data_IF_290713128959
#
_entry.id   IF_290713128959
#
_cell.length_a   1.000
_cell.length_b   1.000
_cell.length_c   1.000
_cell.angle_alpha   90.00
_cell.angle_beta   90.00
_cell.angle_gamma   90.00
#
_symmetry.space_group_name_H-M   'P 1'
#
loop_
_entity.id
_entity.type
_entity.pdbx_description
1 polymer ?
#
# COMPACT_ATOMS: atom_id res chain seq x y z
N UNK A 1 19.51 47.94 -57.30
CA UNK A 1 19.58 46.74 -56.96
C UNK A 1 21.23 46.30 -55.95
N UNK A 2 21.06 45.81 -55.05
CA UNK A 2 20.22 45.77 -54.01
C UNK A 2 21.26 45.33 -52.93
N UNK A 3 21.05 45.72 -51.52
CA UNK A 3 21.70 45.43 -50.59
C UNK A 3 21.04 44.48 -49.79
N UNK A 4 21.36 43.55 -49.10
CA UNK A 4 20.91 42.76 -47.68
C UNK A 4 22.34 42.77 -47.40
N UNK A 5 22.51 42.97 -46.15
CA UNK A 5 21.55 42.89 -44.35
C UNK A 5 22.85 42.09 -43.53
N UNK A 6 23.57 42.28 -43.31
CA UNK A 6 24.04 41.92 -42.21
C UNK A 6 23.96 42.92 -40.82
N UNK A 7 23.08 42.31 -40.18
CA UNK A 7 22.41 43.41 -39.21
C UNK A 7 22.22 42.68 -38.01
N UNK A 8 22.84 42.58 -36.65
CA UNK A 8 22.36 41.67 -35.87
C UNK A 8 23.44 42.32 -34.47
N UNK A 9 24.90 41.98 -34.50
CA UNK A 9 25.98 42.02 -34.02
C UNK A 9 26.43 43.01 -33.62
N UNK A 10 26.63 43.49 -32.14
CA UNK A 10 27.23 44.58 -31.60
C UNK A 10 28.45 44.23 -31.04
N UNK A 11 29.64 45.32 -31.82
CA UNK A 11 30.99 45.28 -31.90
C UNK A 11 31.04 45.38 -30.26
N UNK A 12 32.54 44.52 -30.05
CA UNK A 12 33.00 44.37 -28.78
C UNK A 12 33.04 45.88 -27.36
N UNK A 13 32.93 46.64 -28.22
CA UNK A 13 32.94 48.27 -27.28
C UNK A 13 31.49 48.38 -27.32
N UNK A 14 30.42 47.94 -28.07
CA UNK A 14 29.60 48.64 -28.22
C UNK A 14 28.56 47.48 -27.13
N UNK A 15 28.77 46.35 -26.95
CA UNK A 15 28.63 45.19 -26.14
C UNK A 15 29.22 45.67 -24.60
N UNK A 16 29.94 46.05 -24.53
CA UNK A 16 30.81 46.82 -23.33
C UNK A 16 30.07 47.80 -22.82
N UNK A 17 29.62 48.74 -23.20
CA UNK A 17 28.95 49.90 -23.22
C UNK A 17 27.58 49.58 -22.55
N UNK A 18 26.92 49.07 -23.24
CA UNK A 18 25.24 48.39 -23.40
C UNK A 18 24.99 47.47 -22.33
N UNK A 19 26.07 46.27 -21.94
CA UNK A 19 26.63 46.26 -20.48
C UNK A 19 26.67 47.14 -19.25
N UNK A 20 27.37 47.97 -19.70
CA UNK A 20 27.55 49.29 -18.68
C UNK A 20 26.23 49.84 -18.49
N UNK A 21 25.97 50.52 -19.53
CA UNK A 21 24.88 51.18 -18.95
C UNK A 21 23.38 50.37 -18.42
N UNK A 22 23.46 48.90 -19.10
CA UNK A 22 22.54 48.09 -17.85
C UNK A 22 23.23 48.10 -16.20
N UNK A 23 23.74 48.56 -16.00
CA UNK A 23 24.76 48.56 -14.67
C UNK A 23 24.57 49.78 -13.64
N UNK A 24 23.66 50.49 -14.84
CA UNK A 24 23.61 52.49 -13.99
C UNK A 24 21.87 52.62 -14.14
N UNK A 25 21.28 51.15 -13.90
CA UNK A 25 19.98 51.42 -13.20
C UNK A 25 20.47 51.44 -11.75
N UNK A 26 19.71 53.05 -11.41
CA UNK A 26 20.09 53.82 -9.84
C UNK A 26 19.40 52.57 -9.06
N UNK A 27 20.04 52.29 -7.49
CA UNK A 27 19.65 51.17 -6.84
C UNK A 27 18.48 51.89 -6.11
N UNK A 28 17.22 50.97 -6.33
CA UNK A 28 16.14 51.59 -5.79
C UNK A 28 16.05 51.94 -4.63
N UNK A 29 15.35 53.65 -3.93
CA UNK A 29 15.77 53.86 -2.62
C UNK A 29 15.17 52.23 -1.20
N UNK A 30 16.57 52.50 -0.84
CA UNK A 30 16.09 51.37 0.21
C UNK A 30 14.47 51.54 0.46
N UNK A 31 14.05 50.46 0.76
CA UNK A 31 12.67 50.61 1.37
C UNK A 31 12.56 50.83 3.07
N UNK A 32 11.85 51.28 3.61
CA UNK A 32 11.91 52.21 5.09
C UNK A 32 11.70 51.32 5.59
N UNK A 33 12.57 50.91 6.51
CA UNK A 33 11.66 49.71 7.47
C UNK A 33 11.31 49.84 8.65
N UNK A 34 9.99 49.44 8.26
CA UNK A 34 8.72 49.75 9.38
C UNK A 34 9.33 48.42 10.13
N UNK A 35 9.31 48.64 11.54
CA UNK A 35 9.55 47.33 12.14
C UNK A 35 8.31 46.59 12.33
N UNK A 36 7.99 45.81 11.61
CA UNK A 36 6.52 45.13 11.82
C UNK A 36 7.39 44.18 12.71
N UNK A 37 6.61 44.18 14.18
CA UNK A 37 6.83 42.90 15.00
C UNK A 37 6.18 41.80 14.79
N UNK A 38 6.97 40.63 14.88
CA UNK A 38 6.60 39.76 14.47
C UNK A 38 5.84 39.02 15.93
N UNK A 39 4.45 38.85 15.15
CA UNK A 39 4.21 38.00 16.91
C UNK A 39 4.65 36.89 16.87
N UNK A 40 4.83 36.44 18.44
CA UNK A 40 5.32 35.33 18.94
C UNK A 40 4.87 33.91 18.53
N UNK A 41 4.76 33.14 17.59
CA UNK A 41 3.99 32.10 18.01
C UNK A 41 4.99 30.96 18.10
N UNK A 42 3.78 29.75 18.30
CA UNK A 42 4.84 28.42 19.05
C UNK A 42 5.03 27.69 18.16
N UNK A 43 6.82 27.63 17.57
CA UNK A 43 6.54 26.82 16.29
C UNK A 43 7.19 25.34 16.92
N UNK A 44 6.95 25.18 18.21
CA UNK A 44 7.26 23.45 18.76
C UNK A 44 6.38 22.71 18.09
N UNK A 45 7.14 21.53 17.36
CA UNK A 45 6.57 20.11 16.83
C UNK A 45 5.11 19.60 18.18
N UNK A 46 5.84 19.48 19.35
CA UNK A 46 5.19 19.78 21.11
C UNK A 46 3.66 19.86 21.12
N UNK A 47 3.39 21.10 19.79
CA UNK A 47 2.16 21.44 20.40
C UNK A 47 1.35 21.41 18.96
N UNK A 48 1.88 20.64 18.17
CA UNK A 48 0.74 19.57 17.10
C UNK A 48 -0.29 19.44 17.82
N UNK A 49 -0.98 19.09 17.38
CA UNK A 49 -2.88 18.17 18.08
C UNK A 49 -2.43 16.60 18.04
N UNK A 50 -1.95 16.14 16.99
CA UNK A 50 -1.27 14.89 16.98
C UNK A 50 -0.53 14.29 17.64
N UNK A 51 0.61 15.44 17.52
CA UNK A 51 1.82 14.86 18.80
C UNK A 51 1.13 14.72 20.38
N UNK A 52 0.25 15.55 20.76
CA UNK A 52 0.20 15.98 21.89
C UNK A 52 -1.16 14.65 22.41
N UNK A 53 -1.82 14.47 21.20
CA UNK A 53 -2.58 13.12 21.53
C UNK A 53 -1.70 11.90 21.12
N UNK A 54 -0.65 11.55 20.83
CA UNK A 54 0.27 10.85 20.65
C UNK A 54 0.71 10.39 22.27
N UNK A 55 1.16 11.58 23.24
CA UNK A 55 1.78 11.53 24.42
C UNK A 55 0.82 11.17 25.74
N UNK A 56 -0.40 11.64 25.28
CA UNK A 56 -1.84 11.87 25.92
C UNK A 56 -2.12 10.21 26.15
N UNK A 57 -2.08 9.44 25.08
CA UNK A 57 -2.43 7.69 24.62
C UNK A 57 -1.20 7.03 25.40
N UNK A 58 -0.19 7.29 25.34
CA UNK A 58 1.29 6.82 25.93
C UNK A 58 1.49 6.63 27.07
N UNK A 59 1.19 7.76 27.52
CA UNK A 59 0.84 7.58 29.05
C UNK A 59 -0.18 7.09 29.64
N UNK A 60 -1.00 7.29 29.39
CA UNK A 60 -1.97 6.56 29.64
C UNK A 60 -2.30 4.75 29.37
N UNK A 61 -1.52 4.09 28.63
CA UNK A 61 -0.93 2.85 27.94
C UNK A 61 0.16 1.99 29.04
N UNK A 62 1.46 3.46 29.38
CA UNK A 62 2.36 3.73 30.37
C UNK A 62 1.58 2.72 32.17
N UNK A 63 0.45 4.28 32.16
CA UNK A 63 -0.58 3.98 33.52
C UNK A 63 -0.85 2.47 34.11
N UNK A 64 -1.46 1.71 32.47
CA UNK A 64 -2.09 0.33 32.55
C UNK A 64 -0.99 -0.89 32.17
N UNK A 65 0.35 -0.33 32.46
CA UNK A 65 0.96 -1.43 32.22
C UNK A 65 0.84 -1.99 30.87
N UNK A 66 0.72 -1.16 29.70
CA UNK A 66 0.89 -1.78 28.22
C UNK A 66 1.63 -1.79 27.61
N UNK A 67 2.44 -2.84 26.96
CA UNK A 67 3.70 -2.60 26.27
C UNK A 67 3.41 -2.15 25.13
N UNK A 68 4.04 -1.40 24.09
CA UNK A 68 3.48 -0.61 22.93
C UNK A 68 3.75 -1.81 22.24
N UNK A 69 2.55 -1.82 21.17
CA UNK A 69 2.41 -2.97 20.15
C UNK A 69 3.31 -2.66 19.05
N UNK A 70 3.39 -1.34 18.76
CA UNK A 70 3.88 -0.51 17.76
C UNK A 70 5.39 -0.40 17.73
N UNK A 71 6.67 -0.51 16.86
CA UNK A 71 7.53 -0.76 16.52
C UNK A 71 8.15 -2.39 17.03
N UNK A 72 7.41 -3.19 17.26
CA UNK A 72 8.57 -4.33 17.71
C UNK A 72 9.81 -4.42 17.30
N UNK A 73 10.66 -4.80 17.37
CA UNK A 73 12.07 -4.80 16.56
C UNK A 73 12.46 -7.01 16.48
N UNK A 74 12.15 -7.07 15.41
CA UNK A 74 12.64 -8.30 14.78
C UNK A 74 14.34 -8.66 14.89
N UNK A 75 14.32 -9.67 15.11
CA UNK A 75 16.43 -9.64 14.93
C UNK A 75 16.46 -10.51 14.39
N UNK A 76 15.50 -11.71 13.63
CA UNK A 76 15.96 -12.57 12.77
C UNK A 76 14.96 -12.58 11.86
N UNK A 77 15.07 -13.11 10.51
CA UNK A 77 14.56 -13.15 9.33
C UNK A 77 12.56 -12.96 9.87
N UNK A 78 12.03 -11.79 9.39
CA UNK A 78 10.51 -12.23 9.28
C UNK A 78 9.71 -12.88 8.28
N UNK A 79 9.60 -14.21 8.75
CA UNK A 79 8.31 -14.90 7.77
C UNK A 79 7.43 -15.64 8.51
N UNK A 80 6.72 -17.06 8.37
CA UNK A 80 6.17 -17.46 9.53
C UNK A 80 6.74 -17.60 10.81
N UNK A 81 7.99 -17.46 11.10
CA UNK A 81 8.60 -17.30 11.92
C UNK A 81 9.39 -16.41 11.89
N UNK A 82 9.43 -15.50 13.44
CA UNK A 82 10.57 -14.60 14.10
C UNK A 82 10.99 -14.91 15.61
N UNK A 83 12.08 -13.93 15.55
CA UNK A 83 12.53 -13.50 17.32
C UNK A 83 12.45 -11.99 17.44
N UNK A 84 11.18 -11.91 18.88
CA UNK A 84 11.03 -10.55 19.38
C UNK A 84 11.32 -10.33 21.19
N UNK A 85 12.12 -10.05 20.77
CA UNK A 85 12.70 -9.57 22.26
C UNK A 85 13.40 -11.22 22.75
N UNK A 86 14.29 -11.49 22.02
CA UNK A 86 15.29 -12.84 22.24
C UNK A 86 14.26 -13.95 21.93
N UNK A 87 12.93 -13.69 21.89
CA UNK A 87 11.91 -14.84 22.24
C UNK A 87 11.27 -15.11 20.50
N UNK A 88 11.61 -16.42 20.25
CA UNK A 88 10.92 -17.18 18.98
C UNK A 88 9.73 -17.57 18.80
N UNK A 89 9.10 -16.64 18.02
CA UNK A 89 7.34 -16.15 18.11
C UNK A 89 6.51 -17.26 16.60
N UNK A 90 5.82 -17.69 16.24
CA UNK A 90 4.59 -17.70 15.27
C UNK A 90 4.75 -16.51 14.80
N UNK A 91 4.71 -16.64 14.06
CA UNK A 91 4.70 -14.49 13.08
C UNK A 91 3.65 -14.50 12.27
N UNK A 92 2.23 -14.06 12.71
CA UNK A 92 1.24 -14.02 11.41
C UNK A 92 0.98 -12.35 11.76
N UNK A 93 2.12 -11.50 11.30
CA UNK A 93 2.09 -10.03 11.46
C UNK A 93 3.23 -9.90 10.06
N UNK A 94 3.21 -10.75 9.41
CA UNK A 94 4.55 -10.80 8.41
C UNK A 94 3.46 -11.05 6.96
N UNK A 95 3.75 -10.11 5.91
CA UNK A 95 3.19 -10.10 4.54
C UNK A 95 3.75 -11.59 3.51
N UNK A 96 4.46 -12.10 4.23
CA UNK A 96 5.36 -13.26 3.40
C UNK A 96 4.46 -14.30 3.09
N UNK A 97 3.39 -14.23 2.54
CA UNK A 97 2.62 -15.19 1.73
C UNK A 97 3.34 -16.34 1.16
N UNK A 98 3.87 -16.47 0.55
CA UNK A 98 4.67 -17.52 0.12
C UNK A 98 5.82 -18.46 0.57
N UNK A 99 6.27 -17.59 1.48
CA UNK A 99 7.30 -18.46 2.23
C UNK A 99 8.20 -17.58 1.37
N UNK A 100 8.30 -16.57 0.90
CA UNK A 100 9.92 -16.90 -0.10
C UNK A 100 10.95 -15.48 0.58
N UNK A 101 10.42 -15.09 1.19
CA UNK A 101 11.71 -14.34 2.46
C UNK A 101 12.72 -15.31 2.09
N UNK A 102 13.52 -14.53 1.71
CA UNK A 102 14.99 -15.44 1.95
C UNK A 102 15.27 -17.11 1.63
N UNK A 103 14.41 -17.28 0.42
CA UNK A 103 14.54 -18.18 -0.08
C UNK A 103 16.21 -18.31 -0.86
N UNK A 104 17.09 -19.35 -1.23
CA UNK A 104 18.48 -19.32 -1.78
C UNK A 104 18.58 -18.91 -3.01
N UNK A 105 17.63 -19.01 -3.85
CA UNK A 105 17.61 -18.50 -5.35
C UNK A 105 17.55 -17.00 -5.27
N UNK A 106 16.34 -16.83 -4.36
CA UNK A 106 16.66 -14.86 -4.78
C UNK A 106 17.67 -14.43 -3.45
N UNK A 107 18.52 -14.86 -2.94
CA UNK A 107 19.15 -14.70 -2.35
C UNK A 107 20.73 -14.65 -3.00
N UNK A 108 20.52 -15.64 -4.06
CA UNK A 108 21.93 -15.29 -4.80
C UNK A 108 21.65 -14.74 -5.79
N UNK A 109 20.79 -14.26 -6.46
CA UNK A 109 20.23 -13.45 -7.66
C UNK A 109 20.65 -12.11 -7.35
N UNK A 110 20.21 -11.59 -5.63
CA UNK A 110 20.24 -10.65 -5.09
C UNK A 110 21.58 -10.23 -4.55
N UNK A 111 22.50 -10.52 -4.16
CA UNK A 111 23.97 -11.01 -4.07
C UNK A 111 24.79 -10.65 -5.41
N UNK A 112 24.42 -11.11 -6.59
CA UNK A 112 24.97 -11.28 -8.21
C UNK A 112 25.05 -10.18 -7.95
N UNK A 113 23.34 -9.58 -8.63
CA UNK A 113 22.54 -8.04 -9.28
C UNK A 113 23.58 -6.69 -7.92
N UNK A 114 23.89 -7.09 -6.43
CA UNK A 114 24.68 -6.40 -5.88
C UNK A 114 25.79 -6.22 -6.65
N UNK A 115 26.40 -7.19 -6.81
CA UNK A 115 28.30 -7.16 -7.54
C UNK A 115 28.16 -6.70 -8.98
N UNK A 116 26.98 -6.58 -9.40
CA UNK A 116 27.15 -6.65 -11.04
C UNK A 116 26.13 -4.66 -11.47
N UNK A 117 25.56 -4.65 -10.44
CA UNK A 117 24.91 -3.56 -10.97
C UNK A 117 25.48 -2.19 -9.87
N UNK A 118 25.71 -3.00 -8.62
CA UNK A 118 25.49 -1.59 -7.11
C UNK A 118 24.05 -1.98 -6.66
N UNK A 119 23.90 -1.19 -5.82
CA UNK A 119 22.87 -1.12 -4.95
C UNK A 119 21.58 0.06 -5.16
N UNK A 120 22.31 0.96 -6.43
CA UNK A 120 21.47 1.88 -7.01
C UNK A 120 21.51 2.05 -8.22
N UNK A 121 20.50 2.99 -9.07
CA UNK A 121 20.46 2.98 -10.29
C UNK A 121 20.80 4.71 -10.36
N UNK A 122 20.61 5.49 -9.10
CA UNK A 122 21.47 7.16 -9.15
C UNK A 122 21.04 7.79 -9.96
N UNK A 123 19.73 7.46 -10.61
CA UNK A 123 18.90 8.53 -11.71
C UNK A 123 17.13 8.12 -11.39
N UNK A 124 16.72 9.18 -11.97
CA UNK A 124 15.09 8.86 -12.10
C UNK A 124 15.24 7.82 -13.59
N UNK A 125 14.39 6.78 -14.32
CA UNK A 125 14.55 6.11 -14.67
C UNK A 125 14.34 6.76 -16.22
N UNK A 126 13.48 7.89 -16.33
CA UNK A 126 13.34 8.88 -17.46
C UNK A 126 14.67 9.19 -18.19
N UNK A 127 15.65 9.59 -16.51
CA UNK A 127 17.09 10.27 -17.81
C UNK A 127 18.29 9.29 -17.74
N UNK A 128 18.41 8.42 -16.67
CA UNK A 128 19.77 7.58 -16.66
C UNK A 128 19.27 6.54 -15.57
N UNK A 129 18.45 6.07 -15.16
CA UNK A 129 18.09 5.43 -14.48
C UNK A 129 17.31 3.77 -15.16
N UNK A 130 17.36 4.02 -16.13
CA UNK A 130 16.24 2.82 -17.02
C UNK A 130 17.62 1.71 -17.09
N UNK A 131 17.65 0.75 -16.97
CA UNK A 131 18.13 -0.96 -17.02
C UNK A 131 17.39 -1.78 -17.57
N UNK A 132 18.21 -2.93 -18.38
CA UNK A 132 17.03 -4.36 -19.33
C UNK A 132 16.54 -4.72 -18.57
N UNK A 133 16.95 -5.06 -16.63
CA UNK A 133 16.05 -5.80 -15.91
C UNK A 133 14.75 -5.52 -15.21
N UNK A 134 14.72 -4.00 -15.58
CA UNK A 134 13.12 -3.41 -15.52
C UNK A 134 12.29 -3.53 -16.27
N UNK A 135 12.71 -3.31 -17.67
CA UNK A 135 11.81 -3.91 -18.52
C UNK A 135 11.63 -5.46 -18.62
N UNK A 136 12.47 -6.11 -18.53
CA UNK A 136 12.59 -7.71 -18.04
C UNK A 136 11.72 -7.70 -17.37
N UNK A 137 11.11 -7.06 -15.96
CA UNK A 137 10.38 -7.59 -14.72
C UNK A 137 8.91 -6.53 -15.10
N UNK A 138 8.78 -5.64 -15.64
CA UNK A 138 7.71 -5.10 -15.98
C UNK A 138 7.39 -6.21 -17.26
N UNK A 139 7.58 -6.98 -18.37
CA UNK A 139 7.25 -7.50 -19.25
C UNK A 139 6.24 -9.04 -18.24
N UNK A 140 7.06 -9.71 -17.38
CA UNK A 140 7.07 -11.05 -16.54
C UNK A 140 5.74 -10.36 -16.17
N UNK A 141 5.43 -8.84 -15.12
CA UNK A 141 4.43 -8.63 -14.79
C UNK A 141 3.22 -8.38 -15.47
N UNK A 142 3.32 -7.67 -16.28
CA UNK A 142 2.16 -7.78 -17.61
C UNK A 142 2.04 -9.31 -17.78
N UNK A 143 2.71 -10.37 -17.91
CA UNK A 143 2.48 -11.04 -18.57
C UNK A 143 1.27 -12.17 -17.46
N UNK A 144 1.43 -11.71 -16.39
CA UNK A 144 0.59 -12.22 -14.61
C UNK A 144 -0.98 -12.02 -15.43
N UNK A 145 -1.60 -10.52 -16.01
CA UNK A 145 -2.61 -10.68 -16.33
C UNK A 145 -2.95 -10.37 -17.82
N UNK A 146 -2.06 -10.41 -18.41
CA UNK A 146 -2.10 -10.70 -19.96
C UNK A 146 -2.49 -9.01 -20.54
N UNK A 147 -1.74 -8.36 -20.26
CA UNK A 147 -1.81 -6.92 -20.73
C UNK A 147 -0.58 -6.36 -21.48
N UNK A 148 -0.33 -5.32 -22.50
CA UNK A 148 0.20 -4.96 -23.55
C UNK A 148 1.61 -4.33 -22.36
N UNK A 149 1.67 -4.01 -21.51
CA UNK A 149 2.97 -3.15 -20.61
C UNK A 149 2.72 -3.28 -18.87
N UNK A 150 3.80 -3.21 -18.66
CA UNK A 150 3.50 -2.66 -17.03
C UNK A 150 5.18 -1.32 -16.51
N UNK A 151 4.67 -1.40 -15.51
CA UNK A 151 5.53 0.00 -14.89
C UNK A 151 5.63 -0.60 -13.24
N UNK A 152 7.11 -0.27 -13.32
CA UNK A 152 7.50 -0.51 -11.51
C UNK A 152 7.73 1.01 -10.89
N UNK A 153 7.27 0.90 -9.87
CA UNK A 153 8.02 1.87 -9.01
C UNK A 153 8.60 1.72 -7.93
N UNK A 154 9.13 2.77 -7.14
CA UNK A 154 9.76 2.27 -5.92
C UNK A 154 8.55 2.42 -4.69
N UNK A 155 7.98 2.63 -4.68
CA UNK A 155 6.69 2.03 -3.80
C UNK A 155 5.76 2.24 -3.98
N UNK A 156 5.22 0.97 -2.99
CA UNK A 156 3.63 0.67 -3.05
C UNK A 156 2.47 1.33 -2.74
N UNK A 157 2.66 2.67 -1.59
CA UNK A 157 2.01 3.31 -1.13
C UNK A 157 2.10 4.98 -2.58
N UNK A 158 2.67 4.95 -2.63
CA UNK A 158 3.11 5.93 -4.11
C UNK A 158 2.96 5.74 -5.18
N UNK A 159 2.51 4.85 -5.36
CA UNK A 159 2.27 3.82 -7.00
C UNK A 159 1.03 4.12 -7.24
N UNK A 160 0.04 3.95 -6.03
CA UNK A 160 -1.58 4.31 -5.99
C UNK A 160 -1.39 5.87 -6.21
N UNK A 161 -0.95 6.37 -5.53
CA UNK A 161 -0.92 7.78 -5.46
C UNK A 161 -0.25 8.67 -6.81
N UNK A 162 0.29 7.82 -7.27
CA UNK A 162 1.24 9.20 -8.43
C UNK A 162 -0.10 8.51 -9.62
N UNK A 163 -0.04 7.61 -9.54
CA UNK A 163 -0.78 6.93 -10.65
C UNK A 163 -2.23 7.27 -10.79
N UNK A 164 -3.32 7.32 -9.92
CA UNK A 164 -4.18 8.52 -9.48
C UNK A 164 -4.41 9.95 -9.82
N UNK A 165 -3.36 10.38 -9.39
CA UNK A 165 -3.22 11.71 -9.11
C UNK A 165 -2.27 12.47 -11.02
N UNK A 166 -1.84 11.42 -11.25
CA UNK A 166 -1.39 11.84 -13.14
C UNK A 166 -3.11 11.05 -13.68
N UNK A 167 -3.60 10.48 -13.57
CA UNK A 167 -4.58 10.19 -14.71
C UNK A 167 -5.45 11.33 -14.21
N UNK A 168 -6.14 11.94 -13.44
CA UNK A 168 -7.33 12.37 -12.63
C UNK A 168 -7.34 14.16 -12.93
N UNK A 169 -8.23 14.43 -13.31
CA UNK A 169 -8.41 16.11 -12.78
C UNK A 169 -9.52 16.49 -12.09
N UNK A 170 -9.39 18.21 -11.44
CA UNK A 170 -10.44 18.58 -11.09
C UNK A 170 -12.29 18.07 -12.28
N UNK A 171 -11.84 18.06 -13.48
CA UNK A 171 -13.18 17.53 -13.98
C UNK A 171 -13.54 16.26 -14.59
N UNK A 172 -12.53 15.45 -13.34
CA UNK A 172 -13.09 13.76 -13.66
C UNK A 172 -13.70 13.70 -12.01
N UNK A 173 -13.97 12.61 -12.26
CA UNK A 173 -14.57 11.68 -10.93
C UNK A 173 -13.84 10.41 -10.82
N UNK A 174 -13.56 10.25 -8.88
CA UNK A 174 -12.99 9.17 -8.67
C UNK A 174 -14.27 8.07 -7.78
N UNK A 175 -14.22 6.78 -7.93
CA UNK A 175 -14.81 6.18 -7.20
C UNK A 175 -14.52 4.98 -6.44
N UNK A 176 -14.45 4.87 -5.50
CA UNK A 176 -13.66 3.62 -4.41
C UNK A 176 -14.42 3.34 -3.15
N UNK A 177 -14.42 2.03 -3.17
CA UNK A 177 -14.94 1.79 -1.99
C UNK A 177 -14.40 2.37 -0.47
N UNK A 178 -15.41 2.19 0.76
CA UNK A 178 -15.64 2.83 1.94
C UNK A 178 -13.91 2.35 2.67
N UNK A 179 -13.68 0.89 2.12
CA UNK A 179 -12.05 0.18 3.17
C UNK A 179 -11.38 0.16 2.48
N UNK A 180 -11.07 1.19 1.20
CA UNK A 180 -9.99 1.09 -0.15
C UNK A 180 -8.58 1.73 0.95
N UNK A 181 -7.58 1.01 0.47
CA UNK A 181 -6.33 1.18 1.40
C UNK A 181 -5.94 2.78 1.22
N UNK A 182 -5.54 3.69 2.03
CA UNK A 182 -5.08 4.90 2.27
C UNK A 182 -4.47 5.66 0.91
N UNK A 183 -3.35 4.38 0.64
CA UNK A 183 -2.79 5.60 -0.56
C UNK A 183 -3.95 5.62 -1.55
N UNK A 184 -5.01 4.70 -1.92
CA UNK A 184 -6.22 5.08 -3.42
C UNK A 184 -6.72 6.50 -2.61
N UNK A 185 -6.73 6.57 -1.69
CA UNK A 185 -7.65 7.75 -0.76
C UNK A 185 -6.68 8.63 -1.02
N UNK A 186 -5.39 8.75 -0.39
CA UNK A 186 -4.65 10.37 -1.00
C UNK A 186 -4.63 10.57 -2.32
N UNK A 187 -4.27 9.17 -3.13
CA UNK A 187 -4.03 9.25 -4.66
C UNK A 187 -5.73 10.81 -5.17
N UNK A 188 -6.49 10.15 -4.65
CA UNK A 188 -7.73 10.99 -5.20
C UNK A 188 -7.62 11.92 -4.44
N UNK A 189 -7.38 12.54 -3.16
CA UNK A 189 -7.55 13.89 -2.79
C UNK A 189 -6.57 14.51 -3.65
N UNK A 190 -5.18 14.08 -3.90
CA UNK A 190 -3.82 14.70 -4.98
C UNK A 190 -4.39 15.06 -6.20
N UNK A 191 -5.39 14.06 -7.00
CA UNK A 191 -5.86 14.56 -8.23
C UNK A 191 -6.95 15.60 -8.59
N UNK A 192 -7.49 15.85 -7.10
CA UNK A 192 -8.44 17.31 -7.15
C UNK A 192 -9.75 16.61 -8.02
N UNK A 193 -9.77 15.32 -8.30
CA UNK A 193 -11.21 15.03 -8.93
C UNK A 193 -12.06 15.37 -7.93
N UNK A 194 -13.38 15.37 -8.25
CA UNK A 194 -14.46 14.80 -7.82
C UNK A 194 -14.17 13.57 -7.08
N UNK A 195 -14.38 12.88 -5.45
CA UNK A 195 -14.47 11.78 -5.10
C UNK A 195 -16.00 11.44 -4.49
N UNK A 196 -16.05 10.69 -4.72
CA UNK A 196 -17.07 9.33 -4.22
C UNK A 196 -16.83 7.87 -3.46
N UNK A 197 -17.67 7.97 -2.34
CA UNK A 197 -17.42 6.54 -1.64
C UNK A 197 -18.55 6.04 -1.96
N UNK A 198 -18.67 4.15 -2.12
CA UNK A 198 -19.69 3.56 -1.98
C UNK A 198 -19.28 2.76 -0.72
N UNK A 199 -20.86 2.27 0.05
CA UNK A 199 -20.39 1.32 1.39
C UNK A 199 -19.47 0.27 0.74
N UNK A 200 -18.59 -0.51 1.38
CA UNK A 200 -18.33 -1.66 1.19
C UNK A 200 -18.53 -2.37 0.97
N UNK A 201 -18.22 -3.14 -0.45
CA UNK A 201 -18.77 -4.08 -1.70
C UNK A 201 -20.11 -3.59 -2.00
N UNK A 202 -21.08 -2.69 -1.51
CA UNK A 202 -21.96 -2.29 -2.07
C UNK A 202 -21.88 -1.88 -3.67
N UNK A 203 -21.92 -2.69 -4.81
CA UNK A 203 -21.97 -2.18 -5.98
C UNK A 203 -23.49 -1.52 -6.54
N UNK A 204 -24.95 -2.07 -6.08
CA UNK A 204 -25.54 -1.26 -5.80
C UNK A 204 -25.99 0.06 -6.01
N UNK A 205 -25.05 0.51 -4.94
CA UNK A 205 -24.64 1.89 -4.14
C UNK A 205 -23.63 2.59 -4.95
N UNK A 206 -22.81 2.19 -5.57
CA UNK A 206 -22.05 2.61 -7.03
C UNK A 206 -22.50 3.08 -7.62
N UNK A 207 -23.15 1.58 -8.40
CA UNK A 207 -24.06 2.39 -9.84
C UNK A 207 -25.30 3.64 -9.47
N UNK A 208 -25.66 3.59 -8.30
CA UNK A 208 -26.42 4.67 -7.36
C UNK A 208 -25.76 6.21 -7.48
N UNK A 209 -24.59 6.07 -7.36
CA UNK A 209 -23.44 7.36 -7.39
C UNK A 209 -23.18 7.44 -9.17
N UNK A 210 -23.13 6.91 -9.39
CA UNK A 210 -22.61 6.62 -11.11
C UNK A 210 -23.84 7.13 -11.91
N UNK A 211 -25.35 6.80 -11.58
CA UNK A 211 -26.43 7.48 -12.52
C UNK A 211 -26.29 8.84 -11.28
N UNK A 212 -26.21 9.63 -10.51
CA UNK A 212 -26.26 10.67 -10.06
C UNK A 212 -25.40 11.42 -10.48
N UNK A 213 -24.08 11.12 -11.04
CA UNK A 213 -22.97 12.43 -11.17
C UNK A 213 -22.22 12.06 -12.22
N UNK A 214 -22.48 10.26 -13.61
CA UNK A 214 -21.50 10.10 -14.09
C UNK A 214 -21.38 10.81 -15.35
N UNK A 215 -22.79 11.53 -15.81
CA UNK A 215 -22.58 12.61 -16.59
C UNK A 215 -22.28 14.38 -16.56
N UNK A 216 -21.71 14.24 -15.50
CA UNK A 216 -21.02 15.53 -14.84
C UNK A 216 -19.36 15.76 -15.08
N UNK A 217 -18.98 14.55 -15.59
CA UNK A 217 -17.79 14.28 -15.28
C UNK A 217 -16.69 13.75 -16.94
N UNK A 218 -15.92 14.42 -17.03
CA UNK A 218 -15.11 14.02 -18.56
C UNK A 218 -14.45 12.44 -18.25
N UNK A 219 -13.97 12.04 -17.08
CA UNK A 219 -13.59 10.30 -16.79
C UNK A 219 -14.09 10.21 -15.80
N UNK A 220 -14.36 9.07 -15.53
CA UNK A 220 -14.46 8.04 -14.13
C UNK A 220 -13.33 7.65 -13.96
N UNK A 221 -13.14 7.35 -12.79
CA UNK A 221 -12.30 5.67 -12.06
C UNK A 221 -12.95 5.36 -11.00
N UNK A 222 -13.13 4.36 -11.02
CA UNK A 222 -13.64 2.78 -10.14
C UNK A 222 -11.94 2.63 -9.53
N UNK A 223 -11.96 2.50 -8.07
CA UNK A 223 -11.37 1.64 -7.88
C UNK A 223 -11.63 0.87 -6.45
N UNK A 224 -11.22 -0.22 -6.23
CA UNK A 224 -11.05 -1.44 -5.75
C UNK A 224 -10.12 -2.42 -5.40
N UNK A 225 -9.99 -3.06 -4.29
CA UNK A 225 -8.88 -3.94 -3.94
C UNK A 225 -9.35 -5.34 -4.68
N UNK A 226 -8.72 -6.64 -5.15
CA UNK A 226 -8.66 -7.25 -5.26
C UNK A 226 -9.22 -8.51 -4.26
N UNK A 227 -8.27 -8.33 -2.90
CA UNK A 227 -8.55 -8.85 -1.50
C UNK A 227 -8.15 -7.37 0.14
N UNK A 228 -9.28 -7.53 0.22
CA UNK A 228 -9.34 -6.66 0.99
C UNK A 228 -8.58 -6.63 2.58
N UNK A 229 -7.22 -6.31 2.73
CA UNK A 229 -6.44 -6.20 3.97
C UNK A 229 -6.90 -5.75 5.12
N UNK A 230 -8.64 -5.63 5.39
CA UNK A 230 -9.03 -5.54 6.74
C UNK A 230 -9.71 -6.74 6.75
N UNK A 231 -10.52 -7.17 5.96
CA UNK A 231 -11.23 -8.18 6.19
C UNK A 231 -11.19 -9.78 5.62
N UNK A 232 -10.35 -9.53 4.73
CA UNK A 232 -9.82 -10.94 3.77
C UNK A 232 -11.31 -11.17 2.70
N UNK A 233 -11.63 -10.26 2.50
CA UNK A 233 -13.09 -10.77 1.31
C UNK A 233 -12.68 -9.60 0.04
N UNK A 234 -13.86 -9.74 -0.89
CA UNK A 234 -12.85 -8.74 -2.19
C UNK A 234 -14.63 -9.02 -2.78
N UNK A 235 -14.57 -8.08 -3.67
CA UNK A 235 -15.99 -7.62 -4.83
C UNK A 235 -16.18 -9.21 -5.64
N UNK A 236 -17.31 -8.67 -5.79
CA UNK A 236 -17.36 -9.44 -7.31
C UNK A 236 -17.31 -8.95 -8.71
N UNK A 237 -16.12 -8.91 -9.28
CA UNK A 237 -15.41 -8.63 -10.26
C UNK A 237 -16.06 -8.50 -11.28
N UNK A 238 -16.40 -9.69 -11.94
CA UNK A 238 -17.52 -9.73 -13.06
C UNK A 238 -19.00 -8.60 -13.19
N UNK A 239 -19.45 -8.00 -12.08
CA UNK A 239 -20.70 -7.24 -11.82
C UNK A 239 -19.57 -5.93 -11.68
N UNK A 240 -18.75 -5.42 -11.36
CA UNK A 240 -17.70 -4.28 -11.38
C UNK A 240 -17.40 -4.28 -13.21
N UNK A 241 -17.07 -5.20 -13.49
CA UNK A 241 -16.35 -4.76 -14.98
C UNK A 241 -17.56 -4.90 -15.85
N UNK A 242 -19.03 -5.24 -15.61
CA UNK A 242 -20.26 -4.96 -15.88
C UNK A 242 -20.48 -3.53 -15.86
N UNK A 243 -20.09 -2.87 -14.68
CA UNK A 243 -20.95 -1.85 -14.12
C UNK A 243 -20.04 -0.92 -14.87
N UNK A 244 -18.74 -0.96 -14.91
CA UNK A 244 -17.76 0.28 -15.45
C UNK A 244 -17.76 0.26 -16.94
N UNK A 245 -18.16 -0.79 -17.59
CA UNK A 245 -18.51 -0.92 -18.97
C UNK A 245 -19.81 -0.28 -19.63
N UNK A 246 -20.75 -0.32 -18.77
CA UNK A 246 -22.16 0.00 -18.52
C UNK A 246 -22.06 1.70 -18.58
N UNK A 247 -21.31 2.00 -17.85
CA UNK A 247 -21.30 3.70 -17.41
C UNK A 247 -19.56 4.46 -18.17
N UNK A 248 -19.26 3.69 -18.85
CA UNK A 248 -17.92 4.05 -19.67
C UNK A 248 -16.77 4.93 -18.50
N UNK A 249 -16.13 4.08 -17.75
CA UNK A 249 -15.61 4.46 -16.74
C UNK A 249 -14.53 3.17 -16.96
N UNK A 250 -13.15 3.49 -16.21
CA UNK A 250 -12.22 2.91 -16.05
C UNK A 250 -12.41 1.80 -14.65
N UNK A 251 -11.41 1.15 -14.73
CA UNK A 251 -11.47 0.23 -13.26
C UNK A 251 -10.09 0.02 -13.30
N UNK A 252 -10.01 0.30 -12.02
CA UNK A 252 -8.42 0.04 -11.82
C UNK A 252 -8.76 -1.00 -9.84
N UNK A 253 -7.87 -2.26 -9.98
CA UNK A 253 -7.93 -3.01 -8.94
C UNK A 253 -6.57 -2.90 -8.48
N UNK A 254 -6.94 -3.24 -7.05
CA UNK A 254 -5.08 -3.27 -6.07
C UNK A 254 -4.96 -5.11 -5.47
N UNK A 255 -4.48 -5.56 -6.48
CA UNK A 255 -4.49 -7.01 -6.52
C UNK A 255 -3.15 -7.02 -4.85
N UNK A 256 -2.51 -6.06 -4.01
CA UNK A 256 -1.45 -6.41 -3.19
C UNK A 256 -1.51 -7.74 -2.31
N UNK A 257 -2.48 -7.48 -1.97
CA UNK A 257 -3.09 -8.63 -1.00
C UNK A 257 -3.45 -10.07 -1.93
N UNK A 258 -3.38 -9.87 -3.20
CA UNK A 258 -4.32 -11.06 -4.39
C UNK A 258 -3.13 -11.32 -5.07
N UNK A 259 -2.05 -11.39 -5.21
CA UNK A 259 -1.15 -11.68 -5.76
C UNK A 259 0.05 -12.74 -5.20
N UNK A 260 0.38 -14.09 -5.71
CA UNK A 260 0.78 -15.16 -4.73
C UNK A 260 -0.49 -15.95 -3.78
N UNK A 261 -1.93 -15.18 -3.64
CA UNK A 261 -2.60 -15.60 -2.58
C UNK A 261 -3.98 -15.96 -3.11
N UNK A 262 -4.91 -15.42 -4.03
CA UNK A 262 -5.83 -15.59 -4.81
C UNK A 262 -5.75 -16.32 -6.21
N UNK A 263 -6.59 -17.43 -6.38
CA UNK A 263 -6.39 -18.46 -7.79
C UNK A 263 -5.64 -19.26 -7.71
N UNK A 264 -5.79 -20.27 -8.60
CA UNK A 264 -5.26 -21.52 -8.67
C UNK A 264 -3.15 -21.21 -8.80
N UNK A 265 -2.76 -20.66 -9.34
CA UNK A 265 -1.78 -20.27 -9.42
C UNK A 265 -1.10 -18.87 -8.54
N UNK A 266 -1.88 -18.22 -8.15
CA UNK A 266 -1.67 -17.06 -7.43
C UNK A 266 -2.14 -16.09 -8.39
N UNK A 267 -2.69 -15.57 -9.15
CA UNK A 267 -2.55 -14.64 -10.61
C UNK A 267 -3.50 -13.22 -9.62
N UNK A 268 -4.11 -13.83 -8.68
CA UNK A 268 -5.49 -12.94 -8.31
C UNK A 268 -6.78 -13.18 -8.14
N UNK A 269 -7.58 -12.06 -8.15
CA UNK A 269 -8.98 -11.80 -7.98
C UNK A 269 -9.74 -12.59 -9.19
N UNK A 270 -9.23 -12.08 -9.99
CA UNK A 270 -9.98 -12.74 -11.49
C UNK A 270 -9.34 -14.20 -12.05
N UNK A 271 -8.38 -14.65 -11.31
CA UNK A 271 -8.44 -15.82 -11.48
C UNK A 271 -9.03 -17.06 -10.66
N UNK A 272 -9.37 -16.68 -9.50
CA UNK A 272 -10.59 -16.73 -8.21
C UNK A 272 -11.34 -17.18 -8.63
N UNK A 273 -11.79 -15.89 -9.12
CA UNK A 273 -13.71 -15.80 -10.05
C UNK A 273 -13.67 -16.38 -11.03
N UNK A 274 -13.00 -16.81 -12.42
CA UNK A 274 -12.80 -16.93 -13.42
C UNK A 274 -13.21 -16.18 -14.37
N UNK A 275 -12.48 -14.82 -14.13
CA UNK A 275 -13.21 -14.01 -14.79
C UNK A 275 -12.27 -13.18 -15.95
N UNK A 276 -12.15 -13.06 -17.21
CA UNK A 276 -11.38 -12.53 -18.42
C UNK A 276 -10.81 -10.68 -17.56
N UNK A 277 -9.17 -11.15 -17.69
CA UNK A 277 -8.30 -10.05 -16.74
C UNK A 277 -8.81 -8.64 -17.78
N UNK A 278 -8.51 -8.88 -19.30
CA UNK A 278 -8.94 -7.73 -20.22
C UNK A 278 -10.22 -7.03 -19.81
N UNK A 279 -11.04 -7.40 -19.12
CA UNK A 279 -12.28 -6.22 -18.48
C UNK A 279 -11.46 -5.41 -17.33
N UNK A 280 -10.30 -5.54 -17.01
CA UNK A 280 -10.15 -4.82 -15.93
C UNK A 280 -8.64 -3.55 -16.61
N UNK A 281 -8.92 -2.13 -16.32
CA UNK A 281 -7.78 -1.11 -17.24
C UNK A 281 -6.66 -0.96 -16.88
N UNK A 282 -6.81 -1.49 -15.22
CA UNK A 282 -5.37 -1.05 -14.61
C UNK A 282 -5.32 -1.85 -13.54
N UNK A 283 -4.36 -3.03 -13.47
CA UNK A 283 -4.06 -3.81 -12.25
C UNK A 283 -2.80 -3.24 -11.68
N UNK A 284 -3.02 -3.12 -10.36
CA UNK A 284 -2.33 -2.20 -9.23
C UNK A 284 -1.68 -3.69 -8.38
N UNK A 285 -0.48 -3.60 -8.22
CA UNK A 285 0.22 -4.28 -6.78
C UNK A 285 1.31 -4.02 -6.64
N UNK A 286 1.63 -4.81 -5.07
CA UNK A 286 2.83 -4.01 -4.28
C UNK A 286 4.26 -5.10 -4.77
N UNK A 287 5.43 -4.91 -4.58
CA UNK A 287 6.40 -5.77 -4.77
C UNK A 287 6.54 -5.88 -3.03
N UNK A 288 6.03 -5.32 -1.93
CA UNK A 288 6.74 -5.85 -0.72
C UNK A 288 6.17 -6.86 0.33
N UNK A 289 5.52 -7.83 -0.34
CA UNK A 289 4.35 -9.08 0.28
C UNK A 289 4.93 -10.07 -0.67
N UNK A 290 4.45 -11.10 -1.46
CA UNK A 290 4.29 -12.08 -2.18
C UNK A 290 6.05 -11.80 -3.18
N UNK A 291 5.83 -10.71 -3.62
CA UNK A 291 7.30 -10.50 -4.09
C UNK A 291 8.54 -10.03 -3.11
N UNK A 292 8.48 -10.18 -2.32
CA UNK A 292 9.81 -10.31 -1.30
C UNK A 292 10.65 -8.96 -1.49
N UNK A 293 9.85 -7.66 -2.32
CA UNK A 293 10.95 -6.48 -2.37
C UNK A 293 10.46 -4.93 -1.52
N UNK A 294 10.63 -4.17 -2.31
CA UNK A 294 9.90 -2.74 -1.80
C UNK A 294 9.64 -1.96 -3.43
N UNK A 295 8.37 -1.98 -3.41
CA UNK A 295 8.00 -0.88 -4.40
C UNK A 295 6.50 -1.68 -4.77
N UNK A 296 6.32 -1.05 -6.18
CA UNK A 296 4.52 -1.23 -6.47
C UNK A 296 4.87 -1.41 -7.75
N UNK A 297 3.54 -1.51 -8.66
CA UNK A 297 3.55 -1.81 -10.44
C UNK A 297 2.01 -1.43 -10.84
N UNK A 298 2.00 -0.43 -11.79
CA UNK A 298 0.96 -0.60 -12.56
C UNK A 298 0.97 -1.73 -13.82
N UNK A 299 -0.12 -2.02 -14.31
CA UNK A 299 0.11 -3.33 -15.39
C UNK A 299 -1.25 -2.72 -16.31
N UNK A 300 -1.42 -2.85 -17.71
CA UNK A 300 -2.59 -2.52 -18.23
C UNK A 300 -1.98 -2.24 -19.65
N UNK A 301 -2.61 -1.40 -20.77
CA UNK A 301 -2.17 -0.75 -21.76
C UNK A 301 -0.94 0.04 -21.92
N UNK A 302 -0.44 -0.46 -23.25
CA UNK A 302 1.01 0.32 -23.75
C UNK A 302 0.42 1.78 -23.48
N UNK A 303 -0.77 2.44 -24.05
CA UNK A 303 -0.83 3.81 -24.24
C UNK A 303 -0.60 4.23 -22.38
N UNK A 304 -1.18 3.84 -21.37
CA UNK A 304 -1.31 3.94 -20.13
C UNK A 304 0.26 3.63 -19.46
N UNK A 305 0.59 3.21 -19.61
CA UNK A 305 2.22 2.80 -19.24
C UNK A 305 3.30 3.71 -19.86
N UNK A 306 3.10 4.20 -21.02
CA UNK A 306 3.44 5.39 -21.84
C UNK A 306 3.42 6.61 -20.76
N UNK A 307 1.97 6.69 -20.69
CA UNK A 307 1.45 8.07 -20.23
C UNK A 307 2.09 7.90 -18.79
N UNK A 308 2.16 6.82 -17.95
CA UNK A 308 2.89 7.24 -16.88
C UNK A 308 3.96 7.16 -16.66
N UNK A 309 4.97 6.83 -17.61
CA UNK A 309 6.11 7.04 -18.02
C UNK A 309 6.69 8.49 -17.46
N UNK A 310 5.92 9.27 -18.01
CA UNK A 310 6.36 11.05 -18.51
C UNK A 310 5.41 11.69 -17.66
N UNK A 311 4.30 11.42 -16.79
CA UNK A 311 3.40 11.72 -16.20
C UNK A 311 3.35 11.59 -14.72
N UNK A 312 3.36 10.30 -14.24
CA UNK A 312 3.38 9.87 -12.84
C UNK A 312 4.46 10.73 -12.10
N UNK A 313 4.04 11.32 -11.22
CA UNK A 313 5.25 11.84 -10.38
C UNK A 313 6.46 11.30 -9.57
N UNK A 314 5.79 9.70 -9.36
CA UNK A 314 6.62 9.07 -8.28
C UNK A 314 7.38 8.13 -9.31
N UNK A 315 6.95 8.67 -10.79
CA UNK A 315 8.14 7.80 -11.95
C UNK A 315 9.37 9.12 -12.45
N UNK A 316 8.36 10.23 -12.48
CA UNK A 316 9.13 11.26 -13.27
C UNK A 316 10.12 11.96 -12.53
N UNK A 317 9.69 11.68 -11.35
CA UNK A 317 10.66 12.83 -9.77
C UNK A 317 11.24 12.22 -8.79
N UNK A 318 11.22 10.64 -9.09
CA UNK A 318 11.88 9.72 -8.45
C UNK A 318 12.81 9.02 -8.78
N UNK A 319 14.02 8.14 -7.90
CA UNK A 319 14.77 7.31 -8.57
C UNK A 319 14.29 5.89 -9.23
N UNK A 320 15.16 5.10 -9.76
CA UNK A 320 14.78 4.07 -10.51
C UNK A 320 14.86 2.77 -9.38
N UNK A 321 14.17 1.72 -9.49
CA UNK A 321 14.30 1.07 -8.67
C UNK A 321 15.36 0.61 -8.91
N UNK A 322 16.04 0.20 -7.39
CA UNK A 322 17.58 -0.74 -7.22
C UNK A 322 17.58 -1.94 -7.87
N UNK A 323 18.53 -2.56 -8.77
CA UNK A 323 18.59 -3.82 -9.38
C UNK A 323 18.47 -5.25 -8.37
N UNK A 324 18.89 -4.83 -7.03
CA UNK A 324 18.91 -5.78 -5.80
C UNK A 324 17.43 -6.19 -5.27
N UNK A 325 16.69 -5.13 -5.51
CA UNK A 325 14.94 -5.30 -5.12
C UNK A 325 14.68 -5.54 -6.66
N UNK A 326 14.82 -5.34 -7.63
CA UNK A 326 13.92 -5.48 -8.85
C UNK A 326 14.30 -6.91 -9.33
N UNK A 327 15.91 -7.21 -9.43
CA UNK A 327 15.91 -9.16 -9.63
C UNK A 327 15.29 -9.53 -8.56
N UNK A 328 15.32 -9.46 -7.71
CA UNK A 328 14.69 -10.29 -6.17
C UNK A 328 13.63 -10.35 -6.38
N UNK A 329 12.85 -9.27 -6.78
CA UNK A 329 10.92 -9.49 -7.15
C UNK A 329 10.75 -9.93 -8.34
N UNK A 330 11.14 -10.36 -9.08
CA UNK A 330 11.24 -11.11 -11.27
C UNK A 330 12.29 -12.42 -10.62
N UNK A 331 12.52 -12.67 -9.64
CA UNK A 331 12.99 -13.78 -9.07
C UNK A 331 12.27 -14.81 -8.55
N UNK A 332 11.31 -13.84 -7.77
CA UNK A 332 9.99 -13.91 -6.59
C UNK A 332 9.00 -14.87 -7.56
N UNK A 333 8.53 -13.41 -8.30
CA UNK A 333 7.32 -13.75 -9.35
C UNK A 333 7.90 -15.09 -10.04
N UNK A 334 8.56 -15.42 -10.62
CA UNK A 334 9.23 -16.66 -11.36
C UNK A 334 9.05 -18.07 -10.26
N UNK A 335 9.66 -18.29 -9.34
CA UNK A 335 9.21 -19.05 -8.36
C UNK A 335 7.80 -19.29 -8.41
N UNK A 336 7.08 -18.47 -8.31
CA UNK A 336 5.93 -18.00 -7.63
C UNK A 336 4.69 -18.42 -8.82
N UNK A 337 5.51 -18.83 -10.59
CA UNK A 337 5.02 -19.22 -11.53
C UNK A 337 4.85 -20.95 -11.50
N UNK A 338 6.54 -21.06 -11.03
CA UNK A 338 7.21 -22.29 -10.99
C UNK A 338 6.92 -23.62 -10.01
N UNK A 339 6.09 -22.56 -8.51
CA UNK A 339 5.85 -23.56 -7.71
C UNK A 339 4.60 -23.38 -7.41
N UNK A 340 3.31 -23.58 -7.77
CA UNK A 340 2.16 -23.51 -7.79
C UNK A 340 1.24 -24.17 -6.51
N UNK A 341 2.12 -25.30 -6.12
CA UNK A 341 1.80 -25.45 -4.55
C UNK A 341 2.27 -25.14 -3.33
N UNK A 342 2.85 -23.32 -3.45
CA UNK A 342 2.98 -23.07 -2.65
C UNK A 342 1.81 -21.93 -2.30
N UNK A 343 1.30 -22.03 -3.36
CA UNK A 343 -0.59 -20.84 -2.88
C UNK A 343 -1.26 -22.10 -2.74
N UNK A 344 -1.21 -23.40 -3.32
CA UNK A 344 -2.30 -24.41 -2.58
C UNK A 344 -2.03 -24.66 -1.70
N UNK A 345 -0.90 -24.54 -0.59
CA UNK A 345 -0.15 -25.11 1.07
C UNK A 345 -0.53 -23.28 1.59
N UNK A 346 -0.99 -22.17 0.90
CA UNK A 346 -0.67 -20.99 1.82
C UNK A 346 -2.51 -20.90 1.77
N UNK A 347 -3.72 -21.37 0.87
CA UNK A 347 -4.88 -21.75 0.44
C UNK A 347 -5.42 -22.95 1.87
N UNK A 348 -4.41 -23.86 2.09
CA UNK A 348 -4.81 -25.05 3.12
C UNK A 348 -5.06 -24.36 4.45
N UNK A 349 -3.54 -23.39 4.68
CA UNK A 349 -3.12 -23.19 6.22
C UNK A 349 -4.56 -22.16 6.10
N UNK A 350 -4.81 -20.91 5.41
CA UNK A 350 -5.90 -20.10 5.27
C UNK A 350 -7.29 -20.62 5.80
N UNK A 351 -7.24 -21.85 5.14
CA UNK A 351 -8.83 -22.44 5.04
C UNK A 351 -9.17 -23.00 6.60
N UNK A 352 -7.95 -23.73 6.87
CA UNK A 352 -7.45 -24.21 8.29
C UNK A 352 -7.49 -22.91 9.47
N UNK A 353 -7.05 -21.81 9.50
CA UNK A 353 -7.38 -20.98 10.27
C UNK A 353 -8.75 -20.51 10.20
N UNK A 354 -9.72 -20.33 9.16
CA UNK A 354 -10.81 -20.03 9.15
C UNK A 354 -11.64 -20.99 10.14
N UNK A 355 -11.49 -22.02 9.34
CA UNK A 355 -12.48 -23.15 10.14
C UNK A 355 -12.18 -23.25 11.33
N UNK A 356 -11.24 -23.65 11.95
CA UNK A 356 -10.83 -23.17 13.22
C UNK A 356 -11.16 -22.05 14.42
N UNK A 357 -10.74 -21.01 13.98
CA UNK A 357 -11.32 -19.85 14.27
C UNK A 357 -12.75 -19.99 14.37
N UNK A 358 -14.02 -20.39 13.97
CA UNK A 358 -15.22 -20.47 13.31
C UNK A 358 -15.98 -21.27 14.29
N UNK A 359 -15.17 -22.86 14.38
CA UNK A 359 -15.05 -24.01 15.22
C UNK A 359 -14.91 -23.33 16.75
N UNK A 360 -14.13 -22.79 17.02
CA UNK A 360 -13.75 -21.98 18.60
C UNK A 360 -14.33 -21.03 18.47
N UNK A 361 -15.79 -20.40 17.64
CA UNK A 361 -16.69 -19.61 17.96
C UNK A 361 -15.71 -18.24 18.02
N UNK A 362 -15.16 -17.92 17.25
CA UNK A 362 -14.10 -16.28 17.33
C UNK A 362 -15.00 -16.09 16.02
N UNK A 363 -15.32 -14.21 16.22
CA UNK A 363 -15.63 -13.66 15.21
C UNK A 363 -14.82 -13.60 14.01
N UNK A 364 -15.11 -14.00 12.81
CA UNK A 364 -14.61 -14.02 11.87
C UNK A 364 -14.56 -12.97 10.03
N UNK A 365 -15.46 -11.97 10.97
CA UNK A 365 -16.34 -11.51 9.86
C UNK A 365 -16.59 -11.96 8.84
N UNK A 366 -16.30 -11.28 7.62
CA UNK A 366 -16.62 -11.60 6.16
C UNK A 366 -15.97 -12.46 5.34
N UNK A 367 -14.38 -12.39 6.12
CA UNK A 367 -13.20 -13.35 5.78
C UNK A 367 -13.29 -14.93 4.78
N UNK A 368 -13.02 -14.80 3.63
CA UNK A 368 -12.93 -15.82 3.30
C UNK A 368 -11.64 -17.31 3.33
N UNK A 369 -10.86 -16.38 4.26
CA UNK A 369 -10.06 -17.72 4.68
C UNK A 369 -8.91 -17.69 3.58
N UNK A 370 -8.56 -16.71 3.31
CA UNK A 370 -7.25 -17.02 2.27
C UNK A 370 -5.89 -16.59 3.09
N UNK A 371 -5.06 -15.51 2.57
CA UNK A 371 -3.79 -14.96 3.34
C UNK A 371 -4.16 -13.90 4.55
N UNK A 372 -5.21 -13.16 4.79
CA UNK A 372 -5.82 -12.62 5.74
C UNK A 372 -7.24 -13.06 6.11
N UNK A 373 -7.17 -13.38 7.72
CA UNK A 373 -8.17 -13.51 7.92
C UNK A 373 -7.90 -12.52 9.78
N UNK A 374 -9.38 -11.91 10.00
CA UNK A 374 -9.40 -10.88 10.90
C UNK A 374 -10.11 -11.77 12.05
N UNK A 375 -9.91 -11.23 13.58
CA UNK A 375 -10.55 -11.82 14.67
C UNK A 375 -11.07 -10.86 14.91
N UNK A 376 -12.64 -10.07 15.02
CA UNK A 376 -13.10 -9.22 15.49
C UNK A 376 -13.22 -8.81 17.10
N UNK A 377 -12.87 -8.17 17.61
CA UNK A 377 -12.59 -8.26 19.29
C UNK A 377 -13.45 -6.70 19.54
N UNK A 378 -13.96 -5.89 18.93
CA UNK A 378 -14.85 -4.42 19.05
C UNK A 378 -14.52 -3.69 20.53
N UNK A 379 -13.53 -3.83 20.52
CA UNK A 379 -12.68 -2.53 22.10
C UNK A 379 -11.34 -2.91 21.59
N UNK A 380 -10.68 -2.04 22.03
CA UNK A 380 -9.73 -1.39 21.87
C UNK A 380 -8.35 -1.71 22.56
N UNK A 381 -8.69 -1.59 23.79
CA UNK A 381 -8.24 -2.15 25.19
C UNK A 381 -7.97 -3.86 25.29
N UNK A 382 -9.18 -4.32 24.93
CA UNK A 382 -8.77 -5.56 25.02
C UNK A 382 -7.79 -5.85 23.45
N UNK A 383 -7.93 -5.61 22.58
CA UNK A 383 -7.31 -6.11 21.41
C UNK A 383 -6.06 -5.90 21.59
N UNK A 384 -5.28 -4.35 22.17
CA UNK A 384 -3.84 -4.28 22.29
C UNK A 384 -3.76 -5.56 23.38
N UNK A 385 -4.59 -5.67 24.98
CA UNK A 385 -4.18 -7.03 26.18
C UNK A 385 -3.82 -8.27 24.96
N UNK A 386 -4.81 -8.10 24.25
CA UNK A 386 -4.76 -10.09 24.14
C UNK A 386 -3.60 -10.15 22.75
N UNK A 387 -3.15 -8.66 21.66
CA UNK A 387 -1.96 -8.70 21.15
C UNK A 387 -0.72 -9.30 22.33
N UNK A 388 -1.04 -8.78 23.73
CA UNK A 388 0.20 -8.77 24.27
C UNK A 388 0.60 -9.75 24.72
N UNK A 389 -1.22 -10.58 25.35
CA UNK A 389 -0.74 -12.22 26.17
C UNK A 389 -0.72 -13.24 25.26
N UNK A 390 -0.86 -13.22 23.80
CA UNK A 390 0.08 -13.78 22.78
C UNK A 390 1.43 -13.52 22.36
N UNK A 391 1.86 -12.55 22.37
CA UNK A 391 3.17 -12.45 22.38
C UNK A 391 4.10 -13.29 23.21
N UNK A 392 3.36 -12.85 24.47
CA UNK A 392 4.00 -13.42 25.52
C UNK A 392 3.84 -15.24 25.58
N UNK A 393 2.93 -15.70 24.67
CA UNK A 393 2.70 -17.56 24.18
C UNK A 393 3.55 -17.41 23.37
N UNK A 394 4.28 -16.56 22.83
CA UNK A 394 4.89 -16.95 21.41
C UNK A 394 4.21 -16.74 20.65
N UNK A 395 3.15 -16.05 20.65
CA UNK A 395 2.03 -15.75 19.03
C UNK A 395 2.53 -14.25 18.52
N UNK A 396 3.30 -14.11 17.57
CA UNK A 396 3.19 -12.51 17.49
C UNK A 396 1.90 -12.16 16.40
N UNK A 397 0.58 -11.53 16.58
CA UNK A 397 -0.42 -11.42 15.99
C UNK A 397 -0.68 -9.44 16.17
N UNK A 398 -0.97 -8.95 15.06
CA UNK A 398 -0.96 -7.14 14.81
C UNK A 398 -2.28 -6.62 15.24
N UNK A 399 -2.20 -6.10 16.26
CA UNK A 399 -3.59 -5.19 16.55
C UNK A 399 -3.79 -4.04 15.74
N UNK A 400 -4.44 -4.08 14.99
CA UNK A 400 -5.35 -3.22 14.12
C UNK A 400 -7.08 -2.02 15.39
N UNK A 401 -6.36 -0.92 15.40
CA UNK A 401 -7.13 -0.19 16.65
C UNK A 401 -7.19 1.59 15.66
N UNK A 402 -8.35 2.40 16.09
CA UNK A 402 -8.69 3.45 15.62
C UNK A 402 -7.43 4.36 15.42
N UNK A 403 -6.88 4.72 14.29
CA UNK A 403 -7.36 5.61 13.43
C UNK A 403 -7.63 4.06 12.28
N UNK A 404 -7.02 3.36 12.44
CA UNK A 404 -7.23 2.39 11.13
C UNK A 404 -8.49 1.65 11.11
N UNK A 405 -8.72 1.29 12.54
CA UNK A 405 -10.34 0.74 12.11
C UNK A 405 -11.35 1.68 12.88
N UNK A 406 -12.82 1.66 12.73
CA UNK A 406 -13.75 2.22 14.00
C UNK A 406 -13.22 1.60 15.46
N UNK A 407 -13.42 2.18 16.49
CA UNK A 407 -13.32 1.55 17.58
C UNK A 407 -14.19 0.56 18.02
N UNK A 408 -15.37 0.15 17.32
CA UNK A 408 -16.53 -0.91 17.65
C UNK A 408 -16.27 -1.77 16.68
N UNK A 409 -15.25 -1.59 16.01
CA UNK A 409 -14.53 -2.83 15.32
C UNK A 409 -13.26 -2.96 14.83
N UNK A 410 -12.64 -3.14 16.10
CA UNK A 410 -11.20 -3.36 16.76
C UNK A 410 -10.83 -4.58 16.50
N UNK A 411 -9.46 -5.15 15.90
CA UNK A 411 -9.25 -6.72 15.85
C UNK A 411 -7.81 -6.93 15.50
N UNK A 412 -7.74 -7.98 15.79
CA UNK A 412 -6.68 -8.63 15.61
C UNK A 412 -6.50 -9.41 13.95
N UNK A 413 -5.38 -9.12 13.24
CA UNK A 413 -5.32 -9.36 12.19
C UNK A 413 -4.02 -10.45 11.59
N UNK A 414 -4.52 -11.36 11.20
CA UNK A 414 -3.93 -12.91 11.06
C UNK A 414 -3.78 -12.44 9.55
N UNK A 415 -2.07 -12.38 9.58
CA UNK A 415 -1.40 -12.70 7.94
C UNK A 415 -1.10 -14.15 7.93
N UNK A 416 -1.70 -15.34 7.12
CA UNK A 416 -1.42 -16.52 6.82
C UNK A 416 0.00 -16.79 5.76
N UNK A 417 0.81 -17.76 6.16
CA UNK A 417 2.04 -17.94 5.33
C UNK A 417 2.12 -19.21 4.71
N UNK A 418 2.47 -19.69 3.46
CA UNK A 418 2.28 -21.14 3.22
C UNK A 418 3.58 -21.85 3.92
N UNK A 419 4.34 -21.24 4.49
CA UNK A 419 5.25 -21.35 5.75
C UNK A 419 5.01 -21.82 6.92
N UNK A 420 3.36 -21.38 7.33
CA UNK A 420 3.12 -21.60 8.34
C UNK A 420 2.68 -23.69 8.59
N UNK A 421 2.74 -24.25 9.93
CA UNK A 421 2.75 -25.27 9.99
C UNK A 421 0.90 -25.26 10.43
N UNK A 422 0.35 -26.40 10.15
CA UNK A 422 -0.66 -27.28 11.08
C UNK A 422 -0.87 -26.61 12.77
N UNK A 423 0.12 -27.00 13.07
CA UNK A 423 0.12 -26.42 14.60
C UNK A 423 0.90 -25.04 14.96
N UNK A 424 1.56 -24.17 14.28
CA UNK A 424 1.21 -22.83 13.97
C UNK A 424 -0.22 -22.24 14.44
N UNK A 425 -1.08 -22.71 14.15
CA UNK A 425 -2.48 -22.54 12.90
C UNK A 425 -2.86 -22.54 14.64
N UNK A 426 -3.27 -23.97 14.16
CA UNK A 426 -4.10 -24.50 15.83
C UNK A 426 -3.51 -24.23 16.91
N UNK A 427 -2.22 -23.43 17.37
CA UNK A 427 -1.85 -22.89 18.60
C UNK A 427 -2.25 -21.66 18.71
N UNK A 428 -2.29 -21.24 17.66
CA UNK A 428 -2.97 -19.71 17.80
C UNK A 428 -3.85 -19.42 17.97
N UNK A 429 -4.97 -20.09 16.78
CA UNK A 429 -6.38 -20.24 17.31
C UNK A 429 -6.54 -20.94 18.54
N UNK A 430 -6.13 -21.73 19.40
CA UNK A 430 -6.50 -21.79 20.57
C UNK A 430 -6.23 -20.74 21.47
N UNK A 431 -5.36 -20.47 21.26
CA UNK A 431 -4.36 -19.04 22.44
C UNK A 431 -5.76 -17.91 21.93
N UNK A 432 -6.44 -17.30 21.09
CA UNK A 432 -7.01 -16.36 20.49
C UNK A 432 -8.06 -16.70 21.40
N UNK A 433 -8.71 -17.71 21.47
CA UNK A 433 -10.04 -18.27 21.99
C UNK A 433 -9.80 -18.32 23.69
N UNK A 434 -8.54 -18.68 24.52
CA UNK A 434 -8.55 -18.97 25.42
C UNK A 434 -8.75 -17.23 26.38
N UNK A 435 -7.55 -16.35 25.72
CA UNK A 435 -7.17 -15.43 26.36
C UNK A 435 -8.43 -14.14 26.24
N UNK A 436 -9.23 -14.52 25.02
CA UNK A 436 -9.91 -13.49 24.71
C UNK A 436 -10.98 -13.50 25.87
N UNK A 437 -11.57 -14.77 26.18
CA UNK A 437 -12.51 -15.47 27.27
C UNK A 437 -12.23 -15.03 28.87
N UNK A 438 -10.84 -14.95 28.86
CA UNK A 438 -10.03 -14.14 30.18
C UNK A 438 -10.49 -12.88 30.26
N UNK A 439 -10.08 -12.37 29.23
CA UNK A 439 -10.10 -10.93 29.10
C UNK A 439 -11.93 -10.35 29.29
N UNK A 440 -12.59 -11.31 28.61
CA UNK A 440 -13.76 -10.95 29.33
C UNK A 440 -14.46 -10.81 30.27
N UNK A 441 -13.93 -12.09 31.15
CA UNK A 441 -13.84 -12.18 32.45
C UNK A 441 -13.84 -11.76 33.43
N UNK A 442 -12.77 -11.05 33.04
CA UNK A 442 -12.21 -9.91 33.87
C UNK A 442 -12.80 -8.59 33.61
N UNK A 443 -13.77 -8.41 32.83
CA UNK A 443 -14.30 -7.74 32.31
C UNK A 443 -14.08 -6.30 32.17
N UNK A 444 -12.77 -6.60 31.44
CA UNK A 444 -11.95 -5.17 31.26
C UNK A 444 -12.29 -4.42 29.84
N UNK A 445 -12.80 -3.08 29.94
CA UNK A 445 -13.53 -2.30 28.79
C UNK A 445 -12.48 -1.22 28.30
N UNK A 446 -13.09 -0.17 27.39
CA UNK A 446 -12.26 1.18 27.01
C UNK A 446 -13.57 2.24 28.10
N UNK A 447 -14.60 1.41 27.82
CA UNK A 447 -15.90 1.96 28.52
C UNK A 447 -15.54 1.69 30.48
N UNK A 448 -15.33 0.55 30.81
CA UNK A 448 -15.07 0.42 32.13
C UNK A 448 -14.20 1.51 32.93
N UNK A 449 -13.03 1.39 31.64
CA UNK A 449 -11.24 2.59 32.50
C UNK A 449 -12.24 4.05 32.79
N UNK A 450 -12.66 4.48 31.36
CA UNK A 450 -13.25 6.14 31.34
C UNK A 450 -14.42 6.13 32.79
N UNK A 451 -14.84 5.07 33.02
CA UNK A 451 -15.87 5.15 33.82
C UNK A 451 -15.44 5.42 35.46
N UNK A 452 -13.85 4.55 35.48
CA UNK A 452 -12.76 4.67 36.44
C UNK A 452 -12.37 5.85 36.80
N UNK A 453 -12.15 6.44 35.81
CA UNK A 453 -11.57 7.68 35.44
C UNK A 453 -12.22 9.51 35.45
N UNK A 454 -13.46 9.07 35.49
CA UNK A 454 -14.05 10.25 36.14
C UNK A 454 -14.32 10.51 37.74
#
# INVERSE_FOLDING_TARGET
MSKKTDAGRLTGSERADFLTSMRKTAAPAAPRATAVAAPTRDVSFETLPGFRMLKTQRAAADMLGLANPFYQTHTARAGARSVIDQKPVANFASYDYLGLNGHPEITAAVADAAGTWGTSVSASRLTAGERPFHQEFEQALAGVYGTEDALVFVGGHATNISTIAALLSPKDLVIHDALAHNSIVVGAELSKASRRIFPHNDLDALEAILAASRDKHERCLIVTEGLFSMDGDGPDLARLIEIKTRWGAWLMVDEAHSLGVLGATGRGIFELQGVDPSGVDIWMGTLSKTLVGCGGYIAGSADLVTFLKFHAPGMVYSVGLPATLTIGSLTALRIMQREPERVAQLKANGHRFLEKARAAGLDVGESWGYAVTPIIIGDSLRTVMLAGRLLERGINAFPIIPPGVPEKSARLRFFISASHTPEDIDTAVTAVAEELARLEEEGISVGKVADLMK
#
